data_IF_233470097188
#
_entry.id   IF_233470097188
#
_cell.length_a   1.000
_cell.length_b   1.000
_cell.length_c   1.000
_cell.angle_alpha   90.00
_cell.angle_beta   90.00
_cell.angle_gamma   90.00
#
_symmetry.space_group_name_H-M   'P 1'
#
loop_
_entity.id
_entity.type
_entity.pdbx_description
1 polymer ?
#
# COMPACT_ATOMS: atom_id res chain seq x y z
N UNK A 1 3.32 -30.77 15.36
CA UNK A 1 3.82 -29.85 13.72
C UNK A 1 2.91 -29.03 13.38
N UNK A 2 1.46 -30.04 12.98
CA UNK A 2 0.14 -29.50 12.54
C UNK A 2 -0.66 -28.48 12.97
N UNK A 3 -0.07 -27.52 13.93
CA UNK A 3 -0.86 -26.05 13.78
C UNK A 3 -0.31 -24.89 13.94
N UNK A 4 0.76 -24.60 13.20
CA UNK A 4 1.58 -23.72 12.83
C UNK A 4 1.52 -23.56 11.38
N UNK A 5 0.94 -22.52 10.80
CA UNK A 5 1.08 -21.26 9.52
C UNK A 5 2.11 -21.69 8.61
N UNK A 6 3.38 -21.96 9.37
CA UNK A 6 4.98 -21.80 9.03
C UNK A 6 5.87 -22.36 9.56
N UNK A 7 7.01 -23.29 9.46
CA UNK A 7 7.86 -23.83 9.50
C UNK A 7 9.00 -23.00 9.24
N UNK A 8 9.52 -23.01 10.01
CA UNK A 8 11.35 -22.75 10.50
C UNK A 8 12.27 -24.06 10.39
N UNK A 9 13.68 -23.95 9.94
CA UNK A 9 14.33 -24.60 10.05
C UNK A 9 14.77 -25.31 11.48
N UNK A 10 14.88 -24.64 12.31
CA UNK A 10 14.54 -24.74 13.91
C UNK A 10 13.86 -25.84 14.27
N UNK A 11 12.56 -25.67 13.75
CA UNK A 11 11.27 -26.32 14.63
C UNK A 11 11.62 -27.56 13.91
N UNK A 12 11.95 -28.04 12.83
CA UNK A 12 12.11 -29.27 11.91
C UNK A 12 13.44 -30.02 13.13
N UNK A 13 13.82 -29.65 13.13
CA UNK A 13 15.65 -29.91 13.75
C UNK A 13 15.33 -30.44 15.34
N UNK A 14 14.76 -29.18 16.09
CA UNK A 14 13.99 -29.77 16.98
C UNK A 14 13.29 -30.85 17.15
N UNK A 15 12.02 -31.03 16.62
CA UNK A 15 11.32 -31.93 16.40
C UNK A 15 11.73 -33.53 15.97
N UNK A 16 12.77 -33.23 15.06
CA UNK A 16 13.26 -34.51 14.36
C UNK A 16 14.29 -35.06 15.81
N UNK A 17 14.67 -34.72 16.45
CA UNK A 17 15.57 -34.81 17.66
C UNK A 17 14.51 -35.19 19.00
N UNK A 18 13.64 -34.53 19.26
CA UNK A 18 12.70 -34.65 20.09
C UNK A 18 12.37 -36.31 20.33
N UNK A 19 11.74 -36.22 18.61
CA UNK A 19 10.35 -37.60 18.49
C UNK A 19 11.55 -38.83 18.04
N UNK A 20 12.40 -38.62 17.06
CA UNK A 20 12.87 -39.29 16.66
C UNK A 20 14.19 -39.91 17.04
N UNK A 21 15.18 -39.26 17.93
CA UNK A 21 16.36 -38.89 18.41
C UNK A 21 17.49 -38.89 16.92
N UNK A 22 16.77 -37.63 15.66
CA UNK A 22 17.84 -37.78 14.57
C UNK A 22 18.30 -36.27 14.56
N UNK A 23 19.42 -36.34 14.07
CA UNK A 23 20.45 -35.24 13.81
C UNK A 23 21.30 -35.74 12.54
N UNK A 24 20.84 -34.68 11.47
CA UNK A 24 21.81 -34.24 10.21
C UNK A 24 22.90 -33.72 10.68
N UNK A 25 24.11 -34.12 9.56
CA UNK A 25 25.27 -32.80 9.96
C UNK A 25 24.69 -31.87 8.76
N UNK A 26 24.33 -31.78 8.33
CA UNK A 26 23.83 -31.17 6.52
C UNK A 26 22.53 -30.03 6.99
N UNK A 27 22.39 -29.01 7.02
CA UNK A 27 21.34 -28.24 6.35
C UNK A 27 20.47 -28.66 5.64
N UNK A 28 21.10 -29.38 4.55
CA UNK A 28 20.74 -29.68 3.22
C UNK A 28 19.73 -31.09 3.53
N UNK A 29 20.13 -32.02 3.91
CA UNK A 29 19.13 -32.97 4.40
C UNK A 29 17.50 -32.54 5.40
N UNK A 30 17.61 -31.60 5.76
CA UNK A 30 16.44 -31.41 6.33
C UNK A 30 15.65 -29.99 5.06
N UNK A 31 16.49 -29.33 4.06
CA UNK A 31 15.94 -28.70 3.24
C UNK A 31 15.06 -30.13 2.17
N UNK A 32 15.82 -30.93 2.16
CA UNK A 32 15.52 -31.98 1.11
C UNK A 32 13.92 -32.97 1.84
N UNK A 33 13.80 -32.96 3.03
CA UNK A 33 12.67 -33.20 3.73
C UNK A 33 11.39 -32.66 3.50
N UNK A 34 11.93 -31.15 3.79
CA UNK A 34 11.06 -30.11 3.39
C UNK A 34 10.30 -30.17 1.93
N UNK A 35 11.26 -30.52 1.15
CA UNK A 35 10.93 -30.79 -0.51
C UNK A 35 10.09 -31.79 -0.73
N UNK A 36 10.07 -32.97 -0.06
CA UNK A 36 9.63 -34.00 0.27
C UNK A 36 8.28 -34.06 0.54
N UNK A 37 8.26 -33.24 1.81
CA UNK A 37 7.17 -33.32 2.26
C UNK A 37 6.07 -31.57 1.67
N UNK A 38 6.59 -31.43 0.48
CA UNK A 38 5.68 -30.38 -0.42
C UNK A 38 5.97 -29.27 -0.03
N UNK A 39 6.90 -28.77 1.34
CA UNK A 39 7.38 -27.87 1.78
C UNK A 39 8.14 -26.74 0.87
N UNK A 40 7.94 -25.92 0.80
CA UNK A 40 8.95 -24.87 -0.55
C UNK A 40 9.33 -23.45 1.23
N UNK A 41 10.31 -22.46 0.36
CA UNK A 41 10.57 -21.57 0.88
C UNK A 41 10.09 -20.68 0.51
N UNK A 42 9.19 -19.68 0.66
CA UNK A 42 8.17 -18.79 0.48
C UNK A 42 8.89 -17.03 1.36
N UNK A 43 8.67 -15.84 1.14
CA UNK A 43 8.87 -15.01 1.28
C UNK A 43 7.52 -14.81 2.03
N UNK A 44 7.49 -14.24 3.28
CA UNK A 44 6.34 -13.59 4.12
C UNK A 44 5.34 -12.21 3.49
N UNK A 45 4.56 -11.88 3.49
CA UNK A 45 3.34 -11.14 2.82
C UNK A 45 2.91 -10.94 4.15
N UNK A 46 2.68 -9.42 3.82
CA UNK A 46 2.11 -8.41 5.16
C UNK A 46 0.55 -8.56 4.93
N UNK A 47 0.04 -9.10 6.05
CA UNK A 47 -1.43 -9.25 5.88
C UNK A 47 -2.51 -8.22 6.99
N UNK A 48 -3.24 -7.21 6.69
CA UNK A 48 -3.29 -6.35 6.98
C UNK A 48 -4.36 -7.15 8.36
N UNK A 49 -4.32 -7.88 9.44
CA UNK A 49 -5.66 -8.51 9.62
C UNK A 49 -7.09 -7.59 10.01
N UNK A 50 -7.28 -6.23 10.01
CA UNK A 50 -7.88 -5.58 9.88
C UNK A 50 -8.91 -5.54 8.30
N UNK A 51 -8.53 -6.00 7.22
CA UNK A 51 -9.29 -6.15 6.57
C UNK A 51 -10.35 -6.61 6.23
N UNK A 52 -11.33 -6.05 5.76
CA UNK A 52 -13.22 -6.63 5.34
C UNK A 52 -12.96 -6.82 4.38
N UNK A 53 -13.06 -7.85 3.77
CA UNK A 53 -12.90 -8.60 2.22
C UNK A 53 -14.16 -8.21 1.79
N UNK A 54 -15.73 -8.56 2.57
CA UNK A 54 -17.07 -8.23 2.19
C UNK A 54 -16.66 -6.52 1.88
N UNK A 55 -16.68 -5.74 2.81
CA UNK A 55 -16.30 -4.24 2.54
C UNK A 55 -15.71 -3.68 1.61
N UNK A 56 -14.74 -4.20 1.37
CA UNK A 56 -13.97 -4.00 0.05
C UNK A 56 -14.57 -4.24 -1.09
N UNK A 57 -15.21 -5.44 -1.31
CA UNK A 57 -16.06 -5.82 -2.47
C UNK A 57 -18.09 -5.31 -2.74
N UNK A 58 -18.27 -4.57 -1.60
CA UNK A 58 -19.39 -3.35 -1.44
C UNK A 58 -18.60 -1.86 -1.81
N UNK A 59 -17.26 -1.29 -1.63
CA UNK A 59 -17.01 -0.62 -2.02
C UNK A 59 -16.43 -0.36 -3.59
N UNK A 60 -15.84 -1.21 -4.20
CA UNK A 60 -15.15 -1.72 -5.45
C UNK A 60 -17.14 -1.82 -5.94
N UNK A 61 -18.08 -2.29 -5.87
CA UNK A 61 -19.33 -2.09 -6.52
C UNK A 61 -20.17 -0.27 -6.55
N UNK A 62 -19.89 0.16 -5.46
CA UNK A 62 -20.33 1.59 -5.25
C UNK A 62 -19.50 1.96 -6.59
N UNK A 63 -17.95 1.85 -6.60
CA UNK A 63 -17.06 2.75 -7.80
C UNK A 63 -17.72 2.43 -8.79
N UNK A 64 -17.99 0.65 -9.57
CA UNK A 64 -18.44 0.34 -10.63
C UNK A 64 -19.78 1.31 -11.06
N UNK A 65 -20.38 0.86 -10.04
CA UNK A 65 -21.65 1.80 -10.63
C UNK A 65 -21.56 3.65 -10.55
N UNK A 66 -20.96 4.00 -9.95
CA UNK A 66 -20.37 5.57 -10.08
C UNK A 66 -19.99 6.00 -11.52
N UNK A 67 -19.08 5.10 -11.70
CA UNK A 67 -18.03 5.32 -13.08
C UNK A 67 -19.71 5.01 -14.21
N UNK A 68 -19.72 3.56 -14.02
CA UNK A 68 -21.45 3.48 -15.47
C UNK A 68 -22.22 4.58 -15.39
N UNK A 69 -22.46 4.88 -14.21
CA UNK A 69 -23.44 5.57 -14.48
C UNK A 69 -23.21 7.35 -14.71
N UNK A 70 -21.76 7.77 -14.54
CA UNK A 70 -21.41 9.26 -15.21
C UNK A 70 -20.67 8.70 -16.18
N UNK A 71 -20.88 7.76 -17.17
CA UNK A 71 -19.92 7.41 -18.48
C UNK A 71 -19.67 8.57 -19.27
N UNK A 72 -21.32 8.99 -19.62
CA UNK A 72 -21.78 9.89 -20.47
C UNK A 72 -20.72 11.48 -20.14
N UNK A 73 -20.91 11.80 -19.31
CA UNK A 73 -20.35 12.55 -18.63
C UNK A 73 -18.45 13.06 -18.71
N UNK A 74 -18.14 11.71 -18.51
CA UNK A 74 -16.36 11.29 -18.12
C UNK A 74 -16.07 11.29 -20.00
N UNK A 75 -16.67 10.53 -20.67
CA UNK A 75 -16.49 10.24 -22.01
C UNK A 75 -16.26 12.00 -22.77
N UNK A 76 -17.46 12.36 -22.43
CA UNK A 76 -17.74 13.74 -22.92
C UNK A 76 -16.26 15.10 -22.55
N UNK A 77 -15.79 14.51 -21.31
CA UNK A 77 -14.78 15.19 -20.69
C UNK A 77 -15.64 16.31 -19.64
N UNK A 78 -16.97 16.52 -18.79
CA UNK A 78 -17.67 17.44 -18.72
C UNK A 78 -16.81 16.89 -16.73
N UNK A 79 -17.05 15.81 -16.74
CA UNK A 79 -16.80 14.95 -15.67
C UNK A 79 -14.90 14.54 -15.49
N UNK A 80 -14.02 14.57 -15.06
CA UNK A 80 -13.25 13.92 -14.74
C UNK A 80 -12.84 13.07 -13.62
N UNK A 81 -12.67 11.95 -13.44
CA UNK A 81 -11.95 11.36 -12.69
C UNK A 81 -11.04 10.94 -12.18
N UNK A 82 -11.01 11.18 -11.10
CA UNK A 82 -8.97 11.13 -10.16
C UNK A 82 -9.26 9.96 -9.56
N UNK A 83 -8.19 8.72 -9.64
CA UNK A 83 -8.00 8.07 -8.40
C UNK A 83 -6.84 9.04 -7.72
N UNK A 84 -6.90 8.89 -6.56
CA UNK A 84 -5.88 9.83 -5.19
C UNK A 84 -4.78 8.70 -4.72
N UNK A 85 -3.60 8.56 -4.17
CA UNK A 85 -2.89 8.20 -3.60
C UNK A 85 -1.64 8.75 -2.77
N UNK A 86 -1.09 8.67 -1.70
CA UNK A 86 -0.16 9.15 -1.45
C UNK A 86 1.20 7.98 -1.20
N UNK A 87 2.60 8.64 -1.64
CA UNK A 87 3.56 8.14 -1.29
C UNK A 87 4.52 8.78 -0.60
N UNK A 88 5.47 7.70 0.42
CA UNK A 88 6.02 8.40 1.10
C UNK A 88 7.13 7.94 1.32
N UNK A 89 8.07 8.40 0.47
CA UNK A 89 9.76 8.00 0.78
C UNK A 89 10.39 8.43 1.90
N UNK A 90 10.81 7.57 2.66
CA UNK A 90 11.78 7.59 3.54
C UNK A 90 13.09 7.78 3.29
N UNK A 91 13.66 8.68 3.78
CA UNK A 91 15.46 9.02 3.42
C UNK A 91 15.89 7.60 4.96
N UNK A 92 16.74 6.62 4.14
CA UNK A 92 16.88 5.65 5.30
C UNK A 92 17.53 4.20 4.93
N UNK A 93 18.99 4.06 5.20
CA UNK A 93 19.17 3.16 4.96
C UNK A 93 18.58 1.88 4.15
N UNK A 94 18.29 1.34 3.46
CA UNK A 94 17.69 -0.18 2.72
C UNK A 94 18.87 -1.31 2.93
N UNK A 95 18.73 -1.95 4.33
CA UNK A 95 18.95 -3.25 4.68
C UNK A 95 19.02 -4.26 3.37
N UNK A 96 20.22 -4.43 2.71
CA UNK A 96 19.77 -5.38 1.78
C UNK A 96 21.23 -6.80 2.35
N UNK A 97 21.33 -7.51 1.28
CA UNK A 97 22.00 -8.54 1.26
C UNK A 97 23.55 -8.12 1.18
N UNK A 98 24.46 -8.65 1.97
CA UNK A 98 26.09 -8.43 2.01
C UNK A 98 26.97 -9.03 1.77
N UNK A 99 27.99 -9.66 1.05
CA UNK A 99 28.99 -10.39 1.30
C UNK A 99 29.75 -10.02 2.29
N UNK A 100 30.05 -11.22 3.19
CA UNK A 100 30.74 -11.15 4.48
C UNK A 100 31.72 -12.39 5.05
N UNK A 101 32.41 -12.83 5.86
CA UNK A 101 33.31 -13.60 6.39
C UNK A 101 32.01 -14.61 6.61
N UNK A 102 32.46 -15.80 7.14
CA UNK A 102 31.10 -16.84 7.37
C UNK A 102 30.90 -16.99 9.23
N UNK A 103 31.70 -16.60 9.79
CA UNK A 103 31.61 -16.38 11.05
C UNK A 103 31.56 -14.94 11.73
N UNK A 104 31.31 -13.77 11.21
CA UNK A 104 30.83 -12.10 11.16
C UNK A 104 29.90 -11.95 11.25
N UNK A 105 29.01 -11.33 11.93
CA UNK A 105 28.06 -10.80 11.88
C UNK A 105 28.31 -9.42 10.52
N UNK A 106 27.89 -9.16 9.70
CA UNK A 106 27.63 -8.00 9.16
C UNK A 106 26.49 -6.71 9.98
N UNK A 107 27.40 -5.97 10.67
CA UNK A 107 26.61 -4.80 11.35
C UNK A 107 26.56 -3.30 10.68
N UNK A 108 25.49 -2.88 9.98
CA UNK A 108 25.28 -1.35 9.94
C UNK A 108 25.02 -0.45 10.35
N UNK A 109 25.72 0.76 10.71
CA UNK A 109 25.68 1.86 11.80
C UNK A 109 24.43 2.56 10.83
N UNK A 110 23.19 2.08 10.86
CA UNK A 110 21.83 3.25 10.49
C UNK A 110 21.29 4.28 11.08
N UNK A 111 21.44 4.84 10.19
CA UNK A 111 20.68 6.87 11.31
C UNK A 111 19.34 6.55 10.69
N UNK A 112 18.53 6.57 11.52
CA UNK A 112 17.41 7.17 11.85
C UNK A 112 16.51 8.33 11.18
N UNK A 113 17.20 8.64 9.97
CA UNK A 113 16.33 9.80 9.69
C UNK A 113 15.13 9.79 9.08
N UNK A 114 14.33 10.48 10.46
CA UNK A 114 12.87 11.13 10.11
C UNK A 114 12.49 12.04 9.22
N UNK A 115 13.40 11.88 8.07
CA UNK A 115 12.89 12.71 7.23
C UNK A 115 12.15 12.11 5.92
N UNK A 116 11.21 12.54 5.41
CA UNK A 116 10.47 11.96 4.48
C UNK A 116 9.80 12.79 3.75
N UNK A 117 9.82 12.47 2.42
CA UNK A 117 9.44 13.39 1.02
C UNK A 117 8.02 12.30 0.75
N UNK A 118 7.01 13.34 0.57
CA UNK A 118 5.87 12.61 0.65
C UNK A 118 5.28 13.57 -0.81
N UNK A 119 4.48 12.49 -1.65
CA UNK A 119 4.23 13.00 -2.99
C UNK A 119 2.72 12.31 -2.67
N UNK A 120 1.68 13.37 -3.59
CA UNK A 120 0.55 12.80 -4.09
C UNK A 120 0.51 12.66 -4.90
N UNK A 121 -0.27 12.22 -5.77
CA UNK A 121 -0.25 11.46 -6.95
C UNK A 121 -1.73 11.07 -7.47
N UNK A 122 -2.39 11.49 -8.40
CA UNK A 122 -3.33 11.73 -8.77
C UNK A 122 -4.10 10.78 -10.37
N UNK A 123 -4.47 9.76 -10.89
CA UNK A 123 -4.50 8.84 -12.04
C UNK A 123 -5.96 9.39 -12.49
N UNK A 124 -5.71 10.17 -13.83
CA UNK A 124 -7.05 10.42 -14.72
C UNK A 124 -7.30 9.27 -15.13
N UNK A 125 -8.85 8.91 -14.83
CA UNK A 125 -9.64 7.33 -15.02
C UNK A 125 -9.43 6.86 -16.46
N UNK A 126 -9.54 8.36 -17.17
CA UNK A 126 -10.49 8.18 -18.83
C UNK A 126 -8.80 8.11 -19.34
N UNK A 127 -8.08 9.52 -19.59
CA UNK A 127 -6.89 9.51 -20.05
C UNK A 127 -5.86 8.88 -19.47
N UNK A 128 -6.15 8.43 -18.61
CA UNK A 128 -4.44 7.58 -18.15
C UNK A 128 -3.42 8.90 -17.55
N UNK A 129 -3.08 9.50 -17.81
CA UNK A 129 -2.65 10.89 -17.12
C UNK A 129 -2.15 10.88 -15.40
N UNK A 130 -0.85 11.06 -15.34
CA UNK A 130 -0.81 10.80 -14.19
C UNK A 130 0.08 12.17 -13.64
N UNK A 131 -0.83 12.94 -12.35
CA UNK A 131 -0.34 14.30 -12.14
C UNK A 131 0.39 13.91 -10.90
N UNK A 132 1.17 14.58 -10.41
CA UNK A 132 2.14 14.32 -9.10
C UNK A 132 2.91 15.91 -8.37
N UNK A 133 2.30 15.71 -7.31
CA UNK A 133 3.07 17.03 -6.90
C UNK A 133 3.90 16.16 -5.22
N UNK A 134 4.84 17.10 -4.53
CA UNK A 134 5.67 17.05 -3.95
C UNK A 134 5.17 17.70 -2.55
N UNK A 135 5.27 17.50 -1.48
CA UNK A 135 4.83 17.98 -0.32
C UNK A 135 5.37 17.30 1.02
N UNK A 136 5.91 17.74 1.90
CA UNK A 136 6.41 17.69 3.20
C UNK A 136 5.95 16.20 4.25
N UNK A 137 4.61 16.51 3.34
CA UNK A 137 3.46 15.72 4.81
C UNK A 137 2.45 15.00 4.11
N UNK A 138 1.88 13.94 4.42
CA UNK A 138 0.47 13.63 4.55
C UNK A 138 -0.29 14.58 5.62
N UNK A 139 -1.10 16.02 4.86
CA UNK A 139 -1.88 16.03 5.88
C UNK A 139 -3.62 16.66 5.05
N UNK A 140 -3.82 17.28 6.25
CA UNK A 140 -5.58 18.02 6.07
C UNK A 140 -4.83 19.42 4.79
N UNK A 141 -3.87 20.34 5.06
CA UNK A 141 -3.95 21.34 4.34
C UNK A 141 -3.27 20.92 3.00
N UNK A 142 -2.15 20.27 2.82
CA UNK A 142 -1.63 19.58 1.99
C UNK A 142 -2.70 19.05 1.21
N UNK A 143 -3.66 17.94 1.50
CA UNK A 143 -4.74 17.39 0.84
C UNK A 143 -5.55 18.64 -0.32
N UNK A 144 -6.03 19.57 0.65
CA UNK A 144 -6.44 20.47 -0.18
C UNK A 144 -6.02 21.38 -1.16
N UNK A 145 -4.32 21.56 -0.46
CA UNK A 145 -3.87 22.12 -1.99
C UNK A 145 -3.81 21.09 -3.08
N UNK A 146 -3.75 19.83 -3.09
CA UNK A 146 -3.54 19.09 -4.18
C UNK A 146 -4.77 18.79 -5.06
N UNK A 147 -6.27 18.93 -4.14
CA UNK A 147 -7.22 19.22 -4.65
C UNK A 147 -7.06 20.35 -5.55
N UNK A 148 -7.00 21.74 -4.92
CA UNK A 148 -6.97 23.22 -6.00
C UNK A 148 -5.74 22.84 -7.22
N UNK A 149 -4.68 22.04 -6.87
CA UNK A 149 -3.82 22.18 -7.85
C UNK A 149 -4.39 20.96 -9.15
N UNK A 150 -5.72 19.79 -9.12
CA UNK A 150 -6.04 18.93 -10.19
C UNK A 150 -7.40 19.75 -10.36
N UNK A 151 -7.89 20.66 -9.85
CA UNK A 151 -8.68 22.24 -10.55
C UNK A 151 -8.35 23.01 -10.95
N UNK A 152 -6.93 23.32 -11.32
CA UNK A 152 -6.15 24.46 -12.11
C UNK A 152 -6.25 23.27 -13.27
N UNK A 153 -5.62 22.23 -13.62
CA UNK A 153 -5.11 21.07 -14.33
C UNK A 153 -6.43 20.60 -15.24
N UNK A 154 -7.54 20.96 -14.89
CA UNK A 154 -8.78 20.42 -15.46
C UNK A 154 -9.94 22.01 -15.71
N UNK A 155 -9.34 22.74 -15.84
CA UNK A 155 -10.76 24.02 -15.65
C UNK A 155 -12.22 24.28 -16.48
N UNK A 156 -12.60 24.18 -15.57
CA UNK A 156 -14.05 24.29 -15.81
C UNK A 156 -14.64 22.50 -16.24
N UNK A 157 -14.46 22.11 -15.31
CA UNK A 157 -14.94 20.65 -15.56
C UNK A 157 -14.89 20.18 -13.45
N UNK A 158 -16.14 19.34 -13.96
CA UNK A 158 -16.30 18.75 -12.55
C UNK A 158 -15.30 17.83 -11.94
N UNK A 159 -14.92 17.24 -11.06
CA UNK A 159 -14.15 16.60 -10.12
C UNK A 159 -14.77 15.94 -9.63
N UNK A 160 -14.61 14.21 -9.69
CA UNK A 160 -14.88 13.48 -8.76
C UNK A 160 -13.63 12.58 -8.02
N UNK A 161 -13.50 12.67 -7.19
CA UNK A 161 -12.10 12.03 -6.63
C UNK A 161 -12.31 11.01 -5.66
N UNK A 162 -11.26 9.67 -5.79
CA UNK A 162 -11.42 8.40 -5.10
C UNK A 162 -10.40 8.75 -4.43
N UNK A 163 -10.73 8.44 -2.92
CA UNK A 163 -8.74 8.13 -2.34
C UNK A 163 -9.15 7.13 -1.40
N UNK A 164 -8.27 6.46 -0.53
CA UNK A 164 -8.28 5.86 0.98
C UNK A 164 -8.92 6.53 1.68
N UNK A 165 -9.62 5.71 2.75
CA UNK A 165 -9.82 6.38 3.70
C UNK A 165 -8.76 7.32 5.26
N UNK A 166 -7.80 7.67 5.07
CA UNK A 166 -7.14 8.13 5.78
C UNK A 166 -7.55 9.46 6.28
N UNK A 167 -7.48 9.50 7.50
CA UNK A 167 -8.44 10.69 8.84
C UNK A 167 -8.45 12.21 8.39
N UNK A 168 -7.34 11.85 7.76
CA UNK A 168 -6.63 13.48 7.32
C UNK A 168 -7.89 13.88 5.96
N UNK A 169 -8.25 12.96 5.11
CA UNK A 169 -9.07 13.22 4.11
C UNK A 169 -10.55 13.64 4.75
N UNK A 170 -11.21 12.87 6.08
CA UNK A 170 -12.17 13.17 6.49
C UNK A 170 -12.00 14.03 7.46
N UNK A 171 -11.33 14.89 7.58
CA UNK A 171 -11.17 16.07 8.56
C UNK A 171 -12.20 17.35 8.25
N UNK A 172 -12.52 17.81 9.40
CA UNK A 172 -13.81 19.08 9.60
C UNK A 172 -13.19 19.87 8.30
N UNK A 173 -12.00 20.59 8.10
CA UNK A 173 -11.54 21.33 7.19
C UNK A 173 -11.33 20.93 6.08
N UNK A 174 -11.39 19.62 5.43
CA UNK A 174 -11.38 19.48 4.57
C UNK A 174 -13.20 19.34 4.07
N UNK A 175 -13.98 18.82 4.76
CA UNK A 175 -15.44 18.81 4.23
C UNK A 175 -15.91 20.24 4.19
N UNK A 176 -15.32 21.38 5.35
CA UNK A 176 -15.71 22.59 4.94
C UNK A 176 -15.54 23.77 3.62
N UNK A 177 -14.07 22.97 3.08
CA UNK A 177 -13.86 23.02 1.97
C UNK A 177 -14.66 22.81 0.85
N UNK A 178 -14.61 21.30 0.87
CA UNK A 178 -15.39 20.65 -0.54
C UNK A 178 -17.13 21.29 -0.47
N UNK A 179 -17.45 21.59 0.98
CA UNK A 179 -18.78 22.40 0.81
C UNK A 179 -18.70 23.71 0.05
N UNK A 180 -17.60 24.50 0.53
CA UNK A 180 -17.51 26.02 -0.15
C UNK A 180 -17.34 25.99 -1.65
N UNK A 181 -16.38 24.94 -2.48
CA UNK A 181 -16.70 24.39 -3.89
C UNK A 181 -17.57 23.65 -4.09
N UNK A 182 -18.64 22.97 -3.44
CA UNK A 182 -19.93 22.29 -4.11
C UNK A 182 -20.96 22.95 -3.98
N UNK A 183 -21.14 24.00 -3.75
CA UNK A 183 -22.16 25.30 -3.66
C UNK A 183 -23.28 25.11 -4.37
N UNK A 184 -22.58 24.98 -5.62
CA UNK A 184 -23.32 25.07 -6.90
C UNK A 184 -23.89 23.69 -7.59
N UNK A 185 -23.12 22.52 -7.13
CA UNK A 185 -23.67 21.47 -7.51
C UNK A 185 -25.05 20.79 -6.87
N UNK A 186 -26.09 20.58 -7.64
CA UNK A 186 -27.10 20.07 -7.17
C UNK A 186 -27.09 18.90 -7.10
N UNK A 187 -27.38 17.83 -6.10
CA UNK A 187 -27.22 16.95 -5.91
C UNK A 187 -27.77 15.38 -6.77
#
# INVERSE_FOLDING_TARGET
MRAQDYLRLSDLKNYLQEQYDVVFESNQSYYNLFKEAGISWKKTQKKNPAKNDELVEVKRKEIEEFLAKWQPEIETGKLTVFMIDECHLLWGDILGYAWGKTDERIEIAIKNEKERQTYYGALDYKTKEFLVQEYESGNTKNTIEFIKYLQKQRPGNKLAIFWDGATYHNSQADREYLMTINQDLSE
#
